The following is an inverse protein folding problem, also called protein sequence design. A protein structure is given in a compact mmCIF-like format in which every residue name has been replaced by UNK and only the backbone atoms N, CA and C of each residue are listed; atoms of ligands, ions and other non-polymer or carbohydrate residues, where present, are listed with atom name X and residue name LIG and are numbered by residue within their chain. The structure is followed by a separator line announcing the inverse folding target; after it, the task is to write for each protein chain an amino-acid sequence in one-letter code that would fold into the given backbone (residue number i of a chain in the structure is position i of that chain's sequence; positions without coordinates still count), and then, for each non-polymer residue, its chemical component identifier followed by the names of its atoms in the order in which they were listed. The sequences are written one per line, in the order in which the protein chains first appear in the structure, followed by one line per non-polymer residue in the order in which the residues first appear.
data_IF_208820674995
#
_entry.id   IF_208820674995
#
_cell.length_a   1.000
_cell.length_b   1.000
_cell.length_c   1.000
_cell.angle_alpha   90.00
_cell.angle_beta   90.00
_cell.angle_gamma   90.00
#
_symmetry.space_group_name_H-M   'P 1'
#
loop_
_entity.id
_entity.type
_entity.pdbx_description
1 polymer ?
#
# COMPACT_ATOMS: atom_id res chain seq x y z
N UNK A 1 -21.64 4.81 22.94
CA UNK A 1 -21.25 4.98 21.68
C UNK A 1 -20.25 3.97 21.29
N UNK A 2 -20.57 2.83 20.36
CA UNK A 2 -19.63 1.30 20.77
C UNK A 2 -19.19 1.53 19.11
N UNK A 3 -17.98 1.57 19.54
CA UNK A 3 -17.51 1.08 18.11
C UNK A 3 -17.58 0.21 17.28
N UNK A 4 -18.22 -0.73 16.79
CA UNK A 4 -18.12 -1.86 15.91
C UNK A 4 -17.12 -2.22 15.43
N UNK A 5 -16.18 -3.10 15.82
CA UNK A 5 -14.87 -3.55 15.00
C UNK A 5 -15.71 -4.08 13.98
N UNK A 6 -15.28 -3.49 12.11
CA UNK A 6 -15.52 -3.50 10.82
C UNK A 6 -14.83 -5.02 10.82
N UNK A 7 -15.14 -5.78 10.71
CA UNK A 7 -14.69 -7.20 10.38
C UNK A 7 -15.57 -7.24 8.67
N UNK A 8 -14.74 -7.23 7.81
CA UNK A 8 -15.16 -7.18 6.52
C UNK A 8 -15.09 -9.23 6.41
N UNK A 9 -16.62 -9.58 6.60
CA UNK A 9 -16.89 -10.52 6.00
C UNK A 9 -16.19 -10.81 4.28
N UNK A 10 -15.58 -11.09 3.52
CA UNK A 10 -16.16 -11.59 2.03
C UNK A 10 -15.30 -13.10 1.76
N UNK A 11 -15.68 -14.53 1.95
CA UNK A 11 -15.59 -15.32 0.75
C UNK A 11 -15.24 -15.00 -0.48
N UNK A 12 -14.33 -16.17 -1.13
CA UNK A 12 -14.43 -16.38 -2.45
C UNK A 12 -12.91 -15.93 -3.16
N UNK A 13 -12.01 -16.80 -3.24
CA UNK A 13 -10.48 -17.37 -3.66
C UNK A 13 -10.27 -16.70 -5.10
N UNK A 14 -9.67 -15.20 -4.90
CA UNK A 14 -8.95 -14.99 -6.11
C UNK A 14 -7.90 -14.03 -5.78
N UNK A 15 -6.60 -15.10 -6.24
CA UNK A 15 -5.32 -14.21 -6.38
C UNK A 15 -4.68 -13.13 -5.48
N UNK A 16 -4.34 -13.51 -4.07
CA UNK A 16 -3.48 -12.13 -2.94
C UNK A 16 -4.04 -10.91 -3.13
N UNK A 17 -5.31 -11.13 -2.07
CA UNK A 17 -6.49 -9.72 -2.24
C UNK A 17 -5.27 -8.20 -1.42
N UNK A 18 -4.70 -7.81 -2.03
CA UNK A 18 -3.85 -6.78 -1.35
C UNK A 18 -4.36 -5.43 -1.87
N UNK A 19 -6.03 -5.65 -2.49
CA UNK A 19 -6.76 -4.23 -2.80
C UNK A 19 -7.58 -4.60 -1.99
N UNK A 20 -8.43 -5.34 -1.07
CA UNK A 20 -9.16 -5.48 -0.22
C UNK A 20 -9.31 -5.30 0.73
N UNK A 21 -7.42 -5.18 1.52
CA UNK A 21 -7.23 -4.47 2.22
C UNK A 21 -6.56 -3.25 2.05
N UNK A 22 -7.62 -2.35 2.38
CA UNK A 22 -7.12 -0.74 2.38
C UNK A 22 -5.61 -0.65 2.91
N UNK A 23 -4.41 -0.59 1.76
CA UNK A 23 -3.08 -0.46 2.65
C UNK A 23 -3.20 0.64 3.45
N UNK A 24 -2.37 0.21 4.51
CA UNK A 24 -2.31 1.12 5.52
C UNK A 24 -0.97 2.26 5.74
N UNK A 25 -1.56 3.42 5.73
CA UNK A 25 -0.92 4.60 5.44
C UNK A 25 0.07 4.94 6.60
N UNK A 26 1.44 4.92 6.29
CA UNK A 26 2.56 5.67 7.45
C UNK A 26 1.53 6.40 8.81
N UNK A 27 1.35 7.16 8.09
CA UNK A 27 0.66 8.01 9.37
C UNK A 27 -0.79 7.50 10.20
N UNK A 28 -1.53 6.79 9.69
CA UNK A 28 -2.90 5.86 9.93
C UNK A 28 -2.02 4.69 11.22
N UNK A 29 -0.68 4.50 11.13
CA UNK A 29 0.26 3.85 12.25
C UNK A 29 0.33 4.83 13.02
N UNK A 30 0.77 5.83 13.24
CA UNK A 30 1.20 6.65 13.92
C UNK A 30 0.15 7.28 14.61
N UNK A 31 -1.02 7.65 14.10
CA UNK A 31 -2.07 8.00 14.87
C UNK A 31 -3.34 6.61 15.44
N UNK A 32 -3.00 5.21 15.45
CA UNK A 32 -3.78 4.53 15.97
C UNK A 32 -3.50 4.54 17.65
N UNK A 33 -4.69 4.50 18.16
CA UNK A 33 -4.78 4.88 19.35
C UNK A 33 -5.38 3.33 20.33
N UNK A 34 -4.38 2.50 20.92
CA UNK A 34 -5.23 1.56 21.57
C UNK A 34 -5.68 1.69 22.83
N UNK A 35 -7.00 0.56 23.35
CA UNK A 35 -7.40 1.29 24.57
C UNK A 35 -6.82 0.54 25.54
N UNK A 36 -6.63 1.21 27.07
CA UNK A 36 -6.30 0.81 28.00
C UNK A 36 -6.37 -0.43 28.60
N UNK A 37 -5.88 -1.58 28.56
CA UNK A 37 -6.40 -2.96 29.28
C UNK A 37 -6.73 -2.85 30.11
N UNK A 38 -7.74 -3.80 30.71
CA UNK A 38 -8.94 -3.95 31.80
C UNK A 38 -7.96 -4.24 32.95
N UNK A 39 -8.74 -3.85 34.05
CA UNK A 39 -7.88 -4.39 35.38
C UNK A 39 -7.69 -5.63 35.86
N UNK A 40 -6.73 -6.53 35.69
CA UNK A 40 -6.53 -8.05 36.07
C UNK A 40 -5.58 -8.60 34.73
N UNK A 41 -5.26 -7.64 33.63
CA UNK A 41 -4.69 -8.31 32.29
C UNK A 41 -3.34 -7.71 32.27
N UNK A 42 -2.35 -8.27 32.40
CA UNK A 42 -0.76 -7.89 31.34
C UNK A 42 -1.21 -6.64 30.55
N UNK A 43 -1.06 -5.83 30.61
CA UNK A 43 -0.75 -4.53 29.03
C UNK A 43 0.70 -4.60 29.38
N UNK A 44 0.79 -4.30 27.42
CA UNK A 44 2.31 -3.69 27.09
C UNK A 44 2.18 -2.61 27.82
N UNK A 45 3.76 -2.12 28.08
CA UNK A 45 3.83 -0.71 28.26
C UNK A 45 3.69 0.31 27.29
N UNK A 46 2.38 1.06 27.47
CA UNK A 46 2.07 2.35 26.17
C UNK A 46 2.78 2.90 25.42
N UNK A 47 4.17 3.26 26.35
CA UNK A 47 5.02 4.08 25.52
C UNK A 47 6.28 3.39 24.71
N UNK A 48 6.11 1.73 24.92
CA UNK A 48 6.89 1.18 23.99
C UNK A 48 6.53 0.68 22.80
N UNK A 49 5.05 0.87 23.25
CA UNK A 49 4.23 0.42 21.91
C UNK A 49 4.48 1.50 20.30
N UNK A 50 3.97 2.85 21.66
CA UNK A 50 4.13 3.74 20.67
C UNK A 50 5.59 4.48 19.90
N UNK A 51 6.37 4.30 20.67
CA UNK A 51 8.13 4.34 20.53
C UNK A 51 8.09 2.64 18.62
N UNK A 52 7.62 1.91 19.10
CA UNK A 52 7.79 0.67 17.77
C UNK A 52 7.12 1.25 16.36
N UNK A 53 5.50 1.36 17.49
CA UNK A 53 4.87 2.18 16.09
C UNK A 53 5.62 3.47 15.60
N UNK A 54 6.22 4.23 15.93
CA UNK A 54 6.78 5.61 14.98
C UNK A 54 7.69 4.94 14.49
N UNK A 55 8.72 3.99 14.37
CA UNK A 55 9.48 3.06 13.80
C UNK A 55 8.92 2.34 12.87
N UNK A 56 7.49 1.86 12.54
CA UNK A 56 7.27 1.09 11.68
C UNK A 56 6.40 1.76 10.81
N UNK A 57 5.84 3.26 11.20
CA UNK A 57 5.08 3.76 10.27
C UNK A 57 6.78 4.72 9.51
N UNK A 58 7.85 5.09 10.16
CA UNK A 58 8.94 5.53 9.62
C UNK A 58 9.41 3.95 8.60
N UNK A 59 9.86 3.09 8.75
CA UNK A 59 9.78 2.01 7.84
C UNK A 59 9.07 2.11 6.50
N UNK A 60 7.66 1.76 6.80
CA UNK A 60 6.41 1.87 5.73
C UNK A 60 6.48 3.32 5.06
N UNK A 61 6.80 4.42 5.70
CA UNK A 61 7.20 5.36 4.53
C UNK A 61 8.55 5.15 3.86
N UNK A 62 9.71 4.64 4.04
CA UNK A 62 10.79 4.27 3.21
C UNK A 62 9.90 3.24 2.03
N UNK A 63 9.31 1.95 2.43
CA UNK A 63 8.83 1.37 1.81
C UNK A 63 8.16 1.74 0.74
N UNK A 64 7.14 2.68 1.07
CA UNK A 64 6.25 3.64 0.15
C UNK A 64 6.93 4.34 -0.84
N UNK A 65 7.86 5.17 -0.36
CA UNK A 65 9.08 5.94 -1.14
C UNK A 65 9.74 5.17 -2.57
N UNK A 66 10.42 3.81 -1.93
CA UNK A 66 10.90 3.11 -2.47
C UNK A 66 9.67 2.92 -3.50
N UNK A 67 8.48 2.75 -3.86
CA UNK A 67 7.87 1.84 -4.34
C UNK A 67 7.24 2.93 -5.49
N UNK A 68 7.23 4.24 -5.09
CA UNK A 68 6.71 5.16 -6.01
C UNK A 68 7.73 5.49 -7.00
N UNK A 69 9.07 5.47 -6.18
CA UNK A 69 10.37 5.82 -7.15
C UNK A 69 10.56 4.55 -8.28
N UNK A 70 10.33 3.00 -8.10
CA UNK A 70 10.03 1.92 -8.71
C UNK A 70 9.28 2.48 -10.32
N UNK A 71 8.20 3.15 -9.70
CA UNK A 71 6.88 3.35 -10.17
C UNK A 71 7.22 4.22 -11.35
N UNK A 72 7.92 5.28 -11.27
CA UNK A 72 8.41 6.54 -12.38
C UNK A 72 9.66 5.94 -12.57
N UNK A 73 10.06 5.13 -12.50
CA UNK A 73 11.26 4.69 -13.24
C UNK A 73 10.80 3.29 -14.16
N UNK A 74 9.67 2.99 -14.31
CA UNK A 74 8.46 2.31 -14.84
C UNK A 74 8.20 3.06 -16.08
N UNK A 75 7.50 4.14 -15.39
CA UNK A 75 7.11 5.13 -16.27
C UNK A 75 7.42 5.10 -17.41
N UNK A 76 8.97 6.08 -16.94
CA UNK A 76 9.81 6.99 -17.84
C UNK A 76 10.49 5.39 -18.69
N UNK A 77 10.78 4.29 -18.31
CA UNK A 77 11.51 3.06 -19.66
C UNK A 77 9.78 3.00 -20.52
N UNK A 78 8.63 2.92 -20.25
CA UNK A 78 7.64 2.83 -20.99
C UNK A 78 7.38 3.81 -21.76
N UNK A 79 7.47 5.23 -21.32
CA UNK A 79 7.17 6.23 -22.04
C UNK A 79 8.61 6.50 -23.41
N UNK A 80 9.59 5.59 -23.07
CA UNK A 80 10.95 6.27 -23.45
C UNK A 80 10.97 5.03 -24.87
N UNK A 81 9.84 3.75 -24.70
CA UNK A 81 9.37 2.76 -25.65
C UNK A 81 8.78 3.27 -26.89
N UNK A 82 7.70 3.81 -26.10
CA UNK A 82 6.68 4.40 -26.55
C UNK A 82 7.30 5.22 -27.87
N UNK A 83 7.99 6.46 -27.21
CA UNK A 83 8.85 7.51 -28.21
C UNK A 83 9.19 7.34 -29.19
N UNK A 84 10.47 5.96 -28.83
CA UNK A 84 11.10 5.01 -29.85
C UNK A 84 10.09 4.47 -30.97
N UNK A 85 8.64 3.89 -31.04
CA UNK A 85 8.31 3.25 -31.77
C UNK A 85 7.48 3.81 -33.16
N UNK A 86 7.99 3.60 -33.86
CA UNK A 86 7.98 4.13 -35.18
C UNK A 86 6.36 4.39 -35.13
N UNK A 87 5.67 5.58 -36.02
CA UNK A 87 4.57 5.12 -36.18
C UNK A 87 3.69 4.02 -36.75
N UNK A 88 2.42 3.20 -36.44
CA UNK A 88 2.01 2.21 -37.11
C UNK A 88 2.44 2.77 -38.65
N UNK A 89 2.78 1.61 -39.26
CA UNK A 89 3.18 1.65 -40.80
C UNK A 89 2.02 1.80 -41.06
N UNK A 90 0.78 2.28 -41.35
CA UNK A 90 -0.37 2.77 -41.96
C UNK A 90 0.48 2.15 -43.89
N UNK A 91 0.86 1.09 -44.35
CA UNK A 91 1.25 0.87 -45.53
C UNK A 91 0.22 0.10 -46.02
N UNK A 92 -0.63 0.83 -46.66
CA UNK A 92 -1.77 0.12 -47.50
C UNK A 92 -1.02 -0.86 -48.83
N UNK A 93 0.38 -0.57 -49.37
CA UNK A 93 0.54 -0.86 -50.41
C UNK A 93 0.93 -2.73 -50.29
N UNK A 94 1.04 -3.17 -48.95
CA UNK A 94 1.32 -4.84 -49.05
C UNK A 94 0.02 -5.71 -49.22
N UNK A 95 -1.10 -5.16 -50.08
CA UNK A 95 -2.14 -5.93 -50.62
C UNK A 95 -2.36 -6.04 -52.17
N UNK A 96 -1.25 -6.44 -52.79
CA UNK A 96 -1.52 -6.92 -54.33
C UNK A 96 -0.78 -8.00 -54.83
#
# INVERSE_FOLDING_TARGET
MSLRNQRPDHLGGARYRSSAYTSLLPWQVRERRFRPAGRGHRSLDPDDVYAFLDRVSADLAGVYAALGASRRETARLTYALRRREPAPSTDPARRR
#
